data_IF_820754731134
#
_entry.id   IF_820754731134
#
_cell.length_a   1.000
_cell.length_b   1.000
_cell.length_c   1.000
_cell.angle_alpha   90.00
_cell.angle_beta   90.00
_cell.angle_gamma   90.00
#
_symmetry.space_group_name_H-M   'P 1'
#
loop_
_entity.id
_entity.type
_entity.pdbx_description
1 polymer ?
#
# COMPACT_ATOMS: atom_id res chain seq x y z
N UNK A 1 12.96 -3.43 -14.97
CA UNK A 1 11.95 -2.11 -15.53
C UNK A 1 12.19 -2.73 -16.83
N UNK A 2 13.20 -3.38 -17.53
CA UNK A 2 13.08 -2.78 -19.24
C UNK A 2 11.58 -3.91 -19.78
N UNK A 3 11.26 -4.91 -19.12
CA UNK A 3 9.79 -5.32 -19.36
C UNK A 3 8.34 -4.55 -19.47
N UNK A 4 8.06 -3.85 -18.57
CA UNK A 4 7.17 -2.97 -18.07
C UNK A 4 7.38 -2.22 -17.00
N UNK A 5 6.21 -1.04 -16.95
CA UNK A 5 6.78 -0.11 -15.64
C UNK A 5 6.18 -0.82 -14.34
N UNK A 6 7.35 -0.35 -13.33
CA UNK A 6 7.58 -0.82 -12.25
C UNK A 6 6.73 0.06 -10.92
N UNK A 7 7.06 -0.53 -9.33
CA UNK A 7 6.80 0.18 -8.64
C UNK A 7 7.97 -0.58 -7.66
N UNK A 8 8.97 0.49 -7.14
CA UNK A 8 9.85 0.12 -6.27
C UNK A 8 9.49 0.98 -4.60
N UNK A 9 9.84 0.17 -3.79
CA UNK A 9 9.40 0.46 -2.53
C UNK A 9 11.03 1.00 -1.32
N UNK A 10 11.34 1.58 -0.72
CA UNK A 10 12.15 0.88 0.52
C UNK A 10 11.47 0.19 1.42
N UNK A 11 11.86 -0.26 2.19
CA UNK A 11 11.50 -0.51 3.61
C UNK A 11 10.85 0.61 4.74
N UNK A 12 9.51 0.21 5.11
CA UNK A 12 8.79 1.17 5.67
C UNK A 12 8.83 2.57 4.11
N UNK A 13 7.69 3.71 4.84
CA UNK A 13 7.53 4.63 4.22
C UNK A 13 5.84 4.37 3.77
N UNK A 14 5.53 4.44 5.00
CA UNK A 14 3.71 4.26 4.63
C UNK A 14 2.97 5.73 4.41
N UNK A 15 3.96 6.85 4.49
CA UNK A 15 3.68 8.41 3.86
C UNK A 15 3.95 8.70 2.63
N UNK A 16 4.26 7.42 1.06
CA UNK A 16 5.03 7.12 -0.09
C UNK A 16 5.98 7.50 -0.10
N UNK A 17 6.95 8.48 0.69
CA UNK A 17 8.19 8.30 0.84
C UNK A 17 8.87 7.25 0.11
N UNK A 18 10.06 7.36 -1.31
CA UNK A 18 10.72 6.13 -1.31
C UNK A 18 10.13 5.11 -2.05
N UNK A 19 8.53 5.38 -2.25
CA UNK A 19 7.99 4.85 -3.15
C UNK A 19 7.62 5.41 -4.62
N UNK A 20 8.54 4.83 -5.63
CA UNK A 20 8.42 5.17 -6.40
C UNK A 20 7.50 4.67 -7.67
N UNK A 21 7.11 4.88 -8.66
CA UNK A 21 6.40 4.40 -9.83
C UNK A 21 7.34 5.00 -11.15
N UNK A 22 7.62 4.10 -11.30
CA UNK A 22 9.00 3.70 -12.29
C UNK A 22 8.62 3.48 -14.26
N UNK A 23 8.74 4.49 -15.06
CA UNK A 23 8.47 4.06 -16.74
C UNK A 23 10.01 4.12 -17.37
N UNK A 24 10.01 3.35 -18.03
CA UNK A 24 11.06 3.75 -19.39
C UNK A 24 10.80 4.71 -20.18
N UNK A 25 11.35 5.85 -20.22
CA UNK A 25 10.90 7.10 -20.73
C UNK A 25 10.63 7.01 -22.35
N UNK A 26 11.36 6.77 -22.69
CA UNK A 26 11.83 5.88 -24.39
C UNK A 26 10.22 4.94 -24.17
N UNK A 27 9.74 4.00 -23.76
CA UNK A 27 8.91 3.38 -23.69
C UNK A 27 9.72 2.03 -24.30
N UNK A 28 10.88 1.98 -24.61
CA UNK A 28 11.70 0.95 -25.04
C UNK A 28 11.23 -0.45 -24.83
N UNK A 29 10.10 -0.99 -24.36
CA UNK A 29 9.74 -2.44 -23.31
C UNK A 29 9.54 -3.62 -24.27
N UNK A 30 10.57 -4.27 -24.02
CA UNK A 30 10.78 -5.48 -24.18
C UNK A 30 9.52 -6.46 -24.20
N UNK A 31 9.42 -7.57 -24.99
CA UNK A 31 8.18 -8.55 -25.32
C UNK A 31 8.28 -9.68 -24.01
N UNK A 32 9.13 -9.96 -23.82
CA UNK A 32 8.82 -10.78 -22.27
C UNK A 32 9.28 -10.42 -21.34
N UNK A 33 9.38 -11.04 -19.98
CA UNK A 33 9.81 -10.46 -18.73
C UNK A 33 11.38 -11.58 -19.41
N UNK A 34 13.01 -11.05 -18.99
CA UNK A 34 13.99 -11.47 -19.00
C UNK A 34 14.47 -11.58 -20.24
N UNK A 35 13.95 -11.08 -21.06
CA UNK A 35 14.63 -10.93 -22.58
C UNK A 35 15.74 -9.59 -22.74
N UNK A 36 15.88 -8.81 -21.96
CA UNK A 36 16.68 -7.21 -21.76
C UNK A 36 16.56 -7.10 -20.58
N UNK A 37 17.85 -6.90 -20.22
CA UNK A 37 17.93 -5.75 -19.07
C UNK A 37 18.28 -4.40 -19.49
N UNK A 38 17.75 -3.35 -18.42
CA UNK A 38 18.18 -1.86 -19.03
C UNK A 38 19.63 -1.99 -18.74
N UNK A 39 20.30 -0.99 -19.65
CA UNK A 39 21.71 -0.29 -19.68
C UNK A 39 21.63 1.24 -18.71
N UNK A 40 22.41 1.39 -17.97
CA UNK A 40 22.83 2.47 -16.84
C UNK A 40 22.44 3.58 -17.43
N UNK A 41 22.49 3.45 -18.64
CA UNK A 41 22.45 5.71 -19.20
C UNK A 41 20.71 5.35 -19.93
N UNK A 42 20.27 4.66 -20.06
CA UNK A 42 18.46 4.61 -20.05
C UNK A 42 18.05 5.02 -19.51
N UNK A 43 16.75 6.48 -19.91
CA UNK A 43 16.44 7.65 -19.17
C UNK A 43 15.07 7.23 -18.72
N UNK A 44 14.60 7.14 -17.29
CA UNK A 44 13.50 6.99 -16.24
C UNK A 44 12.91 7.55 -16.01
N UNK A 45 11.30 7.48 -16.25
CA UNK A 45 10.40 8.80 -15.64
C UNK A 45 9.89 8.01 -14.37
N UNK A 46 10.13 8.89 -13.58
CA UNK A 46 9.72 8.40 -11.66
C UNK A 46 8.96 9.15 -11.23
N UNK A 47 7.89 8.94 -10.78
CA UNK A 47 6.83 9.62 -9.92
C UNK A 47 6.86 9.33 -8.20
N UNK A 48 7.44 9.94 -7.73
CA UNK A 48 7.20 9.49 -5.63
C UNK A 48 5.75 9.25 -5.23
N UNK A 49 5.27 8.50 -4.40
CA UNK A 49 4.06 8.27 -4.46
C UNK A 49 3.94 9.56 -3.13
N UNK A 50 4.81 9.88 -2.15
CA UNK A 50 4.48 10.83 -1.33
C UNK A 50 3.52 12.50 -1.58
N UNK A 51 3.84 12.92 -3.13
CA UNK A 51 3.58 13.68 -3.34
C UNK A 51 3.19 14.18 -4.81
N UNK A 52 2.88 12.62 -5.42
CA UNK A 52 2.97 13.01 -6.88
C UNK A 52 4.20 13.97 -7.84
N UNK A 53 5.25 14.04 -7.15
CA UNK A 53 6.19 15.02 -8.41
C UNK A 53 6.74 13.99 -9.25
N UNK A 54 7.17 14.20 -10.49
CA UNK A 54 8.27 13.60 -11.49
C UNK A 54 9.29 14.08 -11.46
N UNK A 55 10.61 13.15 -11.47
CA UNK A 55 11.82 13.37 -11.59
C UNK A 55 12.45 12.29 -12.52
N UNK A 56 13.06 13.13 -13.70
CA UNK A 56 14.02 12.15 -14.67
C UNK A 56 15.35 11.86 -14.41
N UNK A 57 16.16 10.48 -14.05
CA UNK A 57 17.53 10.02 -14.03
C UNK A 57 17.87 8.30 -14.84
N UNK A 58 18.72 8.57 -14.84
CA UNK A 58 18.93 7.44 -15.82
C UNK A 58 18.87 6.24 -14.79
N UNK A 59 18.77 5.02 -14.75
CA UNK A 59 19.05 3.80 -14.26
C UNK A 59 20.32 3.45 -13.10
N UNK A 60 21.58 4.25 -13.48
CA UNK A 60 22.77 4.31 -12.82
C UNK A 60 22.55 5.18 -11.29
N UNK A 61 21.83 6.57 -11.99
CA UNK A 61 21.15 7.46 -11.05
C UNK A 61 20.70 6.90 -10.16
N UNK A 62 19.70 5.87 -10.52
CA UNK A 62 18.49 5.82 -9.36
C UNK A 62 18.76 4.95 -9.01
N UNK A 63 20.28 4.02 -9.10
CA UNK A 63 20.52 2.88 -8.36
C UNK A 63 21.66 3.22 -7.31
N UNK A 64 22.69 4.50 -7.69
CA UNK A 64 23.41 4.81 -6.77
C UNK A 64 22.47 5.68 -5.71
N UNK A 65 21.07 6.28 -6.04
CA UNK A 65 20.57 6.95 -5.22
C UNK A 65 19.84 5.87 -3.98
N UNK A 66 19.34 4.94 -4.27
CA UNK A 66 19.02 3.71 -3.64
C UNK A 66 19.50 3.26 -2.72
N UNK A 67 21.38 2.53 -3.16
CA UNK A 67 22.30 2.43 -2.37
C UNK A 67 23.00 3.09 -1.88
N UNK A 68 23.47 4.39 -2.36
CA UNK A 68 24.56 5.56 -1.37
C UNK A 68 23.78 6.23 -1.03
N UNK A 69 22.38 6.92 -1.43
CA UNK A 69 21.71 8.04 -1.38
C UNK A 69 22.58 9.30 -2.61
N UNK A 70 22.23 10.29 -2.19
CA UNK A 70 22.67 11.28 -2.72
C UNK A 70 24.46 11.38 -3.18
N UNK A 71 24.78 11.44 -3.94
CA UNK A 71 26.41 11.36 -4.29
C UNK A 71 26.43 11.85 -5.31
N UNK A 72 27.36 12.56 -5.77
CA UNK A 72 27.95 13.36 -6.92
C UNK A 72 27.28 12.21 -8.48
N UNK A 73 27.07 10.95 -8.02
CA UNK A 73 26.66 10.39 -8.86
C UNK A 73 25.78 9.73 -8.81
N UNK A 74 24.83 10.15 -8.64
CA UNK A 74 23.05 10.10 -8.31
C UNK A 74 22.60 10.91 -8.91
N UNK A 75 22.81 12.21 -9.23
CA UNK A 75 22.48 12.94 -9.78
C UNK A 75 21.92 14.21 -8.90
N UNK A 76 21.09 15.22 -8.82
CA UNK A 76 20.18 16.12 -8.25
C UNK A 76 18.71 15.91 -7.91
N UNK A 77 18.53 15.13 -6.75
CA UNK A 77 17.46 14.89 -6.26
C UNK A 77 16.25 15.75 -6.00
N UNK A 78 15.15 15.94 -5.83
CA UNK A 78 14.11 17.27 -5.16
C UNK A 78 13.10 16.12 -4.11
N UNK A 79 13.44 14.89 -4.57
CA UNK A 79 12.38 14.36 -3.51
C UNK A 79 12.57 14.29 -2.02
N UNK A 80 11.63 14.33 -0.98
CA UNK A 80 12.03 14.75 0.17
C UNK A 80 13.03 13.51 1.10
N UNK A 81 13.10 12.28 0.49
CA UNK A 81 13.79 11.62 0.84
C UNK A 81 15.20 11.49 0.18
N UNK A 82 16.35 11.18 1.28
CA UNK A 82 17.65 10.90 0.69
C UNK A 82 17.93 9.81 0.26
N UNK A 83 17.37 9.08 0.41
CA UNK A 83 18.04 7.26 -0.97
C UNK A 83 18.32 6.42 0.00
N UNK A 84 19.91 5.62 -0.57
CA UNK A 84 19.70 4.69 1.20
C UNK A 84 19.60 3.37 1.77
N UNK A 85 18.37 3.38 0.63
CA UNK A 85 17.32 2.70 1.06
C UNK A 85 17.98 1.08 1.42
N UNK A 86 19.41 0.81 1.26
CA UNK A 86 19.97 -0.80 1.76
C UNK A 86 21.13 -0.62 3.28
N UNK A 87 21.18 0.75 3.34
CA UNK A 87 22.34 1.32 4.79
C UNK A 87 21.96 0.55 5.70
N UNK A 88 23.38 -0.16 6.18
CA UNK A 88 23.46 -0.75 7.75
C UNK A 88 22.94 -2.53 7.21
N UNK A 89 22.37 -2.84 5.95
CA UNK A 89 21.99 -4.51 5.64
C UNK A 89 20.89 -4.50 5.74
N UNK A 90 20.52 -6.22 5.96
CA UNK A 90 19.20 -6.51 6.26
C UNK A 90 18.92 -6.59 7.90
N UNK A 91 20.20 -6.68 8.42
CA UNK A 91 20.23 -6.27 9.92
C UNK A 91 19.48 -5.44 10.28
N UNK A 92 20.14 -3.94 9.53
CA UNK A 92 19.18 -2.83 10.06
C UNK A 92 18.22 -2.72 9.08
N UNK A 93 17.67 -3.70 8.35
CA UNK A 93 16.27 -3.48 7.63
C UNK A 93 16.63 -2.89 7.04
N UNK A 94 17.84 -2.76 5.69
CA UNK A 94 18.40 -2.15 4.45
C UNK A 94 17.52 -3.05 3.30
N UNK A 95 16.25 -3.04 2.66
CA UNK A 95 15.26 -3.85 1.64
C UNK A 95 14.79 -2.49 0.98
N UNK A 96 14.69 -3.33 -0.65
CA UNK A 96 13.72 -2.59 -1.52
C UNK A 96 12.76 -4.08 -2.11
N UNK A 97 11.49 -3.51 -2.49
CA UNK A 97 10.85 -4.27 -3.05
C UNK A 97 10.69 -3.66 -4.27
N UNK A 98 10.54 -4.29 -5.26
CA UNK A 98 10.88 -4.60 -6.61
C UNK A 98 9.06 -4.80 -7.37
N UNK A 99 8.12 -4.25 -7.13
CA UNK A 99 7.22 -5.08 -8.06
C UNK A 99 6.40 -4.51 -9.37
N UNK A 100 5.47 -4.94 -10.25
CA UNK A 100 4.92 -4.62 -11.19
C UNK A 100 3.93 -3.48 -11.04
N UNK A 101 3.87 -2.70 -11.77
CA UNK A 101 3.01 -1.44 -11.56
C UNK A 101 1.50 -1.79 -12.00
N UNK A 102 0.87 -1.60 -11.40
CA UNK A 102 -0.90 -1.98 -11.60
C UNK A 102 -1.36 -0.45 -12.04
N UNK A 103 -1.99 -0.61 -13.19
CA UNK A 103 -2.18 0.70 -14.25
C UNK A 103 -3.90 1.22 -14.05
N UNK A 104 -4.36 0.08 -13.43
CA UNK A 104 -5.79 0.55 -12.76
C UNK A 104 -6.17 1.37 -11.46
N UNK A 105 -4.56 1.56 -10.56
CA UNK A 105 -4.73 2.20 -9.45
C UNK A 105 -4.95 3.46 -9.31
N UNK A 106 -5.57 4.13 -10.98
CA UNK A 106 -6.35 5.13 -10.97
C UNK A 106 -8.13 5.14 -10.62
N UNK A 107 -8.26 4.02 -10.58
CA UNK A 107 -9.84 3.50 -10.17
C UNK A 107 -9.93 3.33 -8.72
N UNK A 108 -8.93 3.50 -8.14
CA UNK A 108 -8.46 3.23 -6.64
C UNK A 108 -7.94 2.01 -6.08
N UNK A 109 -7.67 2.13 -5.02
CA UNK A 109 -7.19 0.97 -4.24
C UNK A 109 -8.50 1.10 -3.18
N UNK A 110 -8.27 -0.66 -2.60
CA UNK A 110 -9.56 -0.93 -2.19
C UNK A 110 -8.75 -1.69 -0.56
N UNK A 111 -8.94 -1.17 0.85
CA UNK A 111 -8.40 -1.19 1.83
C UNK A 111 -9.81 -1.91 2.20
N UNK A 112 -8.91 -3.08 2.79
CA UNK A 112 -10.33 -4.06 4.11
C UNK A 112 -9.24 -3.60 5.04
N UNK A 113 -9.98 -3.28 6.34
CA UNK A 113 -10.43 -3.50 7.63
C UNK A 113 -10.39 -4.91 8.02
N UNK A 114 -9.93 -5.51 8.91
CA UNK A 114 -9.44 -7.01 9.33
C UNK A 114 -9.61 -7.09 11.09
N UNK A 115 -10.75 -7.49 11.51
CA UNK A 115 -10.31 -8.71 13.07
C UNK A 115 -10.10 -9.87 13.07
N UNK A 116 -8.83 -9.66 13.36
CA UNK A 116 -8.71 -11.40 12.88
C UNK A 116 -8.91 -12.42 11.25
N UNK A 117 -9.90 -12.92 11.16
CA UNK A 117 -10.73 -13.56 9.59
C UNK A 117 -11.92 -12.22 9.68
N UNK A 118 -12.32 -11.43 10.26
CA UNK A 118 -13.76 -11.02 10.23
C UNK A 118 -13.28 -8.99 9.28
N UNK A 119 -14.21 -9.52 8.09
CA UNK A 119 -13.90 -7.92 7.32
C UNK A 119 -14.95 -7.19 8.26
N UNK A 120 -14.49 -6.12 8.76
CA UNK A 120 -15.11 -4.35 9.34
C UNK A 120 -15.49 -3.41 8.87
N UNK A 121 -14.85 -3.64 7.60
CA UNK A 121 -15.14 -1.93 6.17
C UNK A 121 -14.18 -1.88 4.96
N UNK A 122 -14.09 -1.37 4.49
CA UNK A 122 -13.82 -1.16 3.01
C UNK A 122 -13.56 0.57 3.06
N UNK A 123 -12.39 0.69 2.41
CA UNK A 123 -12.08 2.01 2.41
C UNK A 123 -11.40 2.30 0.96
N UNK A 124 -12.53 2.63 0.09
CA UNK A 124 -11.92 2.87 -1.63
C UNK A 124 -11.39 3.73 -1.69
N UNK A 125 -9.61 4.30 -1.81
CA UNK A 125 -9.08 5.36 -1.58
C UNK A 125 -8.72 5.54 -3.53
N UNK A 126 -9.16 6.67 -3.62
CA UNK A 126 -9.18 6.82 -5.18
C UNK A 126 -8.14 8.09 -5.78
N UNK A 127 -6.89 7.81 -6.17
CA UNK A 127 -6.48 9.17 -6.17
C UNK A 127 -7.05 10.48 -6.66
N UNK A 128 -6.50 11.63 -6.79
CA UNK A 128 -6.91 12.98 -7.14
C UNK A 128 -6.99 12.74 -9.09
N UNK A 129 -7.87 13.34 -9.23
CA UNK A 129 -7.78 13.56 -11.38
C UNK A 129 -6.34 13.30 -11.63
N UNK A 130 -5.85 12.79 -12.48
CA UNK A 130 -4.95 12.96 -13.14
C UNK A 130 -3.42 12.38 -12.09
N UNK A 131 -3.36 11.61 -11.02
CA UNK A 131 -2.63 11.27 -10.01
C UNK A 131 -3.01 9.63 -10.15
N UNK A 132 -2.31 9.28 -9.14
CA UNK A 132 -1.72 7.42 -9.37
C UNK A 132 -1.20 7.04 -8.07
N UNK A 133 -1.10 8.31 -7.08
CA UNK A 133 -0.56 8.01 -5.47
C UNK A 133 -2.57 8.13 -4.98
N UNK A 134 -2.44 7.34 -4.23
CA UNK A 134 -3.44 6.75 -3.02
C UNK A 134 -3.49 7.26 -1.92
N UNK A 135 -2.40 7.69 -1.69
CA UNK A 135 -1.99 8.16 -0.30
C UNK A 135 -2.32 9.15 0.38
N UNK A 136 -3.03 9.18 1.50
CA UNK A 136 -3.27 10.21 2.55
C UNK A 136 -3.21 11.82 2.75
N UNK A 137 -3.48 12.55 2.07
CA UNK A 137 -2.76 14.00 1.63
C UNK A 137 -2.18 14.11 0.62
N UNK A 138 -2.67 13.45 -0.68
CA UNK A 138 -1.97 13.78 -2.17
C UNK A 138 -3.37 13.94 -2.74
N UNK A 139 -4.09 14.38 -2.09
CA UNK A 139 -5.70 14.80 -2.73
C UNK A 139 -6.59 13.83 -3.08
N UNK A 140 -6.38 12.82 -2.59
CA UNK A 140 -7.11 11.15 -3.09
C UNK A 140 -8.41 11.18 -2.22
N UNK A 141 -9.59 10.95 -3.01
CA UNK A 141 -10.91 10.31 -2.22
C UNK A 141 -11.25 9.86 -1.55
N UNK A 142 -11.49 9.62 -0.45
CA UNK A 142 -12.29 8.50 0.63
C UNK A 142 -13.19 7.80 0.80
N UNK A 143 -13.31 7.23 0.36
CA UNK A 143 -15.04 6.78 0.26
C UNK A 143 -14.92 5.61 1.10
N UNK A 144 -15.68 5.75 2.22
CA UNK A 144 -16.17 4.14 3.26
C UNK A 144 -17.45 3.51 3.43
N UNK A 145 -17.22 2.09 2.96
CA UNK A 145 -18.14 0.81 2.80
C UNK A 145 -18.39 0.35 4.39
N UNK A 146 -19.16 -0.49 4.13
CA UNK A 146 -19.87 -1.75 5.07
C UNK A 146 -19.07 -3.16 4.83
N UNK A 147 -18.97 -3.81 5.22
CA UNK A 147 -18.04 -5.07 5.06
C UNK A 147 -18.89 -6.18 4.18
N UNK A 148 -20.30 -5.75 3.97
CA UNK A 148 -21.31 -6.32 2.96
C UNK A 148 -21.44 -5.54 1.40
N UNK A 149 -20.92 -4.43 1.64
CA UNK A 149 -20.95 -3.81 0.37
C UNK A 149 -21.00 -4.55 -1.18
N UNK A 150 -22.08 -4.66 -1.84
CA UNK A 150 -22.66 -5.41 -3.52
C UNK A 150 -21.27 -4.73 -4.15
N UNK A 151 -20.81 -3.81 -4.29
CA UNK A 151 -19.98 -3.35 -5.54
C UNK A 151 -18.61 -4.22 -5.15
N UNK A 152 -17.79 -4.70 -4.21
CA UNK A 152 -16.98 -5.37 -3.59
C UNK A 152 -17.26 -7.07 -3.55
N UNK A 153 -18.70 -7.37 -3.51
CA UNK A 153 -18.82 -8.57 -3.37
C UNK A 153 -18.20 -10.13 -3.76
N UNK A 154 -17.64 -10.00 -5.06
CA UNK A 154 -16.70 -10.59 -5.78
C UNK A 154 -15.52 -10.54 -5.13
N UNK A 155 -14.00 -9.84 -4.72
CA UNK A 155 -13.27 -9.56 -4.02
C UNK A 155 -13.61 -10.17 -2.77
N UNK A 156 -14.65 -9.60 -1.77
CA UNK A 156 -15.08 -9.76 -0.87
C UNK A 156 -14.82 -11.49 -0.55
N UNK A 157 -15.54 -11.94 -0.93
CA UNK A 157 -16.15 -13.26 -0.91
C UNK A 157 -14.63 -14.61 -1.50
N UNK A 158 -14.28 -14.07 -2.71
CA UNK A 158 -12.52 -14.89 -3.38
C UNK A 158 -11.47 -14.66 -1.76
N UNK A 159 -11.85 -13.87 -1.37
CA UNK A 159 -10.45 -12.87 -0.29
C UNK A 159 -10.98 -14.06 0.93
N UNK A 160 -12.02 -13.55 1.67
CA UNK A 160 -12.19 -14.42 3.07
C UNK A 160 -12.58 -15.46 3.14
N UNK A 161 -13.39 -16.55 1.68
CA UNK A 161 -13.45 -17.50 1.75
C UNK A 161 -12.50 -18.53 0.75
N UNK A 162 -11.17 -18.13 0.07
CA UNK A 162 -10.57 -18.75 -0.86
C UNK A 162 -9.17 -18.51 0.14
N UNK A 163 -8.80 -17.61 -0.45
CA UNK A 163 -7.66 -16.79 -0.44
C UNK A 163 -7.20 -16.44 1.34
N UNK A 164 -7.93 -16.28 2.08
CA UNK A 164 -7.32 -15.88 3.70
C UNK A 164 -6.34 -17.10 4.35
N UNK A 165 -7.00 -17.72 4.08
CA UNK A 165 -6.36 -18.95 4.82
C UNK A 165 -4.71 -19.11 4.11
N UNK A 166 -4.41 -19.11 2.93
CA UNK A 166 -3.42 -19.12 1.93
C UNK A 166 -2.31 -17.59 2.92
N UNK A 167 -2.87 -16.71 3.73
CA UNK A 167 -1.77 -15.77 3.73
C UNK A 167 -0.82 -16.07 4.60
N UNK A 168 -0.95 -16.30 6.02
CA UNK A 168 -0.32 -17.04 7.01
C UNK A 168 0.85 -17.72 6.21
N UNK A 169 0.01 -19.02 5.75
CA UNK A 169 1.39 -19.89 5.40
C UNK A 169 2.55 -19.61 4.52
N UNK A 170 1.81 -18.23 3.37
CA UNK A 170 2.95 -18.22 2.38
C UNK A 170 3.68 -16.48 2.67
N UNK A 171 3.64 -16.68 4.07
CA UNK A 171 4.71 -15.83 4.88
C UNK A 171 5.57 -16.49 6.09
N UNK A 172 5.67 -17.96 5.84
CA UNK A 172 5.89 -18.57 6.71
C UNK A 172 5.70 -18.58 7.95
N UNK A 173 4.37 -18.14 8.38
CA UNK A 173 3.66 -17.82 9.85
C UNK A 173 2.30 -18.86 10.07
N UNK A 174 2.25 -19.76 9.45
CA UNK A 174 0.92 -20.94 9.78
C UNK A 174 0.89 -21.12 10.98
N UNK A 175 1.46 -21.56 11.63
CA UNK A 175 0.92 -21.64 13.14
C UNK A 175 0.93 -20.44 14.20
N UNK A 176 0.69 -18.75 13.60
CA UNK A 176 0.35 -18.00 14.01
C UNK A 176 -0.90 -17.51 13.51
N UNK A 177 -1.72 -16.59 14.79
CA UNK A 177 -2.89 -16.36 14.08
C UNK A 177 -2.54 -15.08 13.48
N UNK A 178 -3.75 -15.53 12.61
CA UNK A 178 -4.46 -13.85 11.70
C UNK A 178 -3.89 -12.38 12.77
N UNK A 179 -3.13 -11.02 12.99
CA UNK A 179 -3.62 -10.30 13.94
C UNK A 179 -5.14 -9.58 14.24
N UNK A 180 -5.16 -9.10 14.92
CA UNK A 180 -6.04 -8.92 16.14
C UNK A 180 -6.88 -7.46 15.43
N UNK A 181 -5.83 -6.41 14.50
CA UNK A 181 -6.21 -5.42 13.67
C UNK A 181 -5.47 -5.40 12.22
N UNK A 182 -6.23 -5.61 11.60
CA UNK A 182 -4.92 -5.57 10.12
C UNK A 182 -5.75 -4.99 9.38
N UNK A 183 -5.29 -4.40 8.09
CA UNK A 183 -5.44 -4.10 6.65
C UNK A 183 -4.72 -4.88 5.86
N UNK A 184 -5.62 -4.76 4.43
CA UNK A 184 -4.85 -5.58 3.55
C UNK A 184 -5.32 -4.58 2.11
N UNK A 185 -4.47 -3.78 1.34
CA UNK A 185 -4.94 -2.77 0.09
C UNK A 185 -4.62 -3.65 -0.79
N UNK A 186 -5.54 -3.45 -2.15
CA UNK A 186 -5.72 -4.46 -3.32
C UNK A 186 -5.76 -3.59 -4.10
N UNK A 187 -5.47 -3.58 -5.11
CA UNK A 187 -5.11 -3.26 -6.38
C UNK A 187 -5.52 -3.85 -7.74
N UNK A 188 -6.30 -3.57 -8.59
CA UNK A 188 -7.22 -4.12 -9.75
C UNK A 188 -6.41 -4.16 -10.85
N UNK A 189 -5.82 -5.32 -11.42
CA UNK A 189 -4.95 -6.45 -12.15
C UNK A 189 -4.90 -6.68 -13.58
N UNK A 190 -6.97 -6.66 -13.53
CA UNK A 190 -7.58 -7.06 -15.24
C UNK A 190 -7.29 -6.05 -15.70
N UNK A 191 -7.10 -6.49 -17.41
CA UNK A 191 -7.30 -5.07 -18.25
C UNK A 191 -8.88 -4.97 -18.18
N UNK A 192 -8.64 -2.86 -18.37
CA UNK A 192 -10.02 -2.41 -18.42
C UNK A 192 -10.95 -3.60 -19.20
N UNK A 193 -12.64 -2.81 -18.30
CA UNK A 193 -13.65 -3.90 -19.02
C UNK A 193 -13.75 -4.94 -18.83
N UNK A 194 -12.98 -5.28 -18.13
CA UNK A 194 -13.00 -6.73 -17.29
C UNK A 194 -14.12 -6.60 -16.31
N UNK A 195 -15.27 -7.54 -16.15
CA UNK A 195 -16.55 -7.73 -15.41
C UNK A 195 -15.88 -8.25 -14.21
N UNK A 196 -16.91 -7.78 -13.30
CA UNK A 196 -16.87 -7.27 -11.97
C UNK A 196 -16.39 -9.02 -11.18
N UNK A 197 -16.76 -9.92 -11.43
CA UNK A 197 -16.95 -11.63 -10.99
C UNK A 197 -15.58 -12.09 -11.85
N UNK A 198 -14.66 -11.45 -13.11
CA UNK A 198 -13.57 -12.26 -13.58
C UNK A 198 -12.54 -11.20 -12.71
N UNK A 199 -12.47 -9.93 -12.40
CA UNK A 199 -11.45 -9.23 -11.78
C UNK A 199 -10.59 -10.04 -10.52
N UNK A 200 -9.24 -9.75 -11.29
CA UNK A 200 -8.33 -10.15 -10.84
C UNK A 200 -7.75 -8.67 -9.67
N UNK A 201 -7.53 -8.83 -8.71
CA UNK A 201 -7.49 -7.67 -7.81
C UNK A 201 -6.05 -8.92 -6.50
N UNK A 202 -4.91 -7.91 -6.82
CA UNK A 202 -3.76 -8.25 -6.07
C UNK A 202 -3.43 -7.52 -4.73
N UNK A 203 -2.92 -7.70 -3.77
CA UNK A 203 -2.42 -7.46 -2.50
C UNK A 203 -1.71 -6.66 -2.90
N UNK A 204 -1.56 -5.59 -2.41
CA UNK A 204 0.10 -4.25 -2.88
C UNK A 204 0.49 -4.37 -1.26
N UNK A 205 -0.16 -4.18 -0.10
CA UNK A 205 0.64 -4.14 1.17
C UNK A 205 -0.36 -4.98 2.45
N UNK A 206 0.26 -5.61 3.16
CA UNK A 206 -0.77 -5.56 4.24
C UNK A 206 0.20 -5.07 5.62
N UNK A 207 -1.02 -4.41 6.29
CA UNK A 207 0.12 -3.65 7.40
C UNK A 207 -1.24 -4.17 8.71
N UNK A 208 -0.61 -4.24 10.10
CA UNK A 208 -0.98 -4.72 11.23
C UNK A 208 0.21 -4.21 12.05
N UNK A 209 0.84 -2.85 11.86
CA UNK A 209 1.58 -1.84 12.87
C UNK A 209 1.57 -0.58 12.36
N UNK A 210 0.74 0.11 13.89
CA UNK A 210 0.06 1.41 14.09
C UNK A 210 -1.21 1.30 12.90
N UNK A 211 -1.74 0.31 12.63
CA UNK A 211 -3.13 0.77 11.73
C UNK A 211 -4.02 1.82 12.31
N UNK A 212 -4.56 2.81 11.61
CA UNK A 212 -5.38 4.05 12.25
C UNK A 212 -6.79 3.06 11.60
N UNK A 213 -7.76 3.98 13.18
CA UNK A 213 -8.87 3.49 12.89
C UNK A 213 -9.86 4.41 12.42
N UNK A 214 -10.33 4.35 11.14
CA UNK A 214 -10.76 5.58 10.48
C UNK A 214 -11.79 6.37 11.34
N UNK A 215 -12.49 5.28 11.84
CA UNK A 215 -14.03 5.71 12.79
C UNK A 215 -13.35 6.71 14.18
N UNK A 216 -12.01 6.71 14.65
CA UNK A 216 -11.57 7.53 15.43
C UNK A 216 -10.38 8.78 14.66
N UNK A 217 -11.19 9.12 13.57
CA UNK A 217 -9.78 10.18 12.56
C UNK A 217 -10.70 11.72 13.56
N UNK A 218 -11.13 12.09 14.19
CA UNK A 218 -11.50 13.22 14.71
C UNK A 218 -10.98 13.33 16.05
N UNK A 219 -9.83 11.93 16.49
CA UNK A 219 -9.38 12.49 18.03
C UNK A 219 -7.95 12.48 17.55
N UNK A 220 -7.62 13.07 15.99
CA UNK A 220 -6.41 12.57 15.86
C UNK A 220 -5.76 14.06 16.06
N UNK A 221 -5.10 14.29 16.97
CA UNK A 221 -4.29 15.64 16.92
C UNK A 221 -3.73 16.26 15.72
N UNK A 222 -4.18 17.38 15.64
CA UNK A 222 -3.13 18.28 13.96
C UNK A 222 -3.02 19.60 14.88
N UNK A 223 -2.00 20.24 14.71
CA UNK A 223 -1.48 21.87 14.25
C UNK A 223 -2.53 23.20 14.46
N UNK A 224 -3.72 22.78 13.86
CA UNK A 224 -5.15 23.16 14.32
C UNK A 224 -6.54 22.75 15.22
N UNK A 225 -5.90 21.21 15.59
CA UNK A 225 -6.79 20.88 16.79
C UNK A 225 -5.75 20.48 17.41
N UNK A 226 -5.17 20.34 18.30
CA UNK A 226 -3.66 20.28 18.75
C UNK A 226 -4.43 19.54 20.40
N UNK A 227 -5.51 20.17 20.80
CA UNK A 227 -6.37 19.16 22.09
C UNK A 227 -7.52 18.46 21.31
N UNK A 228 -7.55 17.57 20.22
CA UNK A 228 -8.13 16.81 20.32
C UNK A 228 -8.37 15.38 20.47
N UNK A 229 -9.67 14.65 20.80
CA UNK A 229 -9.47 13.48 21.54
C UNK A 229 -11.01 12.90 21.34
N UNK A 230 -10.91 11.83 23.03
CA UNK A 230 -12.23 10.94 22.28
C UNK A 230 -13.48 11.60 22.05
N UNK A 231 -13.35 12.62 22.88
CA UNK A 231 -14.81 13.96 22.92
C UNK A 231 -15.04 14.36 21.69
N UNK A 232 -14.21 14.61 20.77
CA UNK A 232 -14.69 15.29 19.38
C UNK A 232 -15.06 14.25 18.45
N UNK A 233 -15.05 12.87 18.73
CA UNK A 233 -15.35 11.71 17.84
C UNK A 233 -17.10 11.68 18.06
N UNK A 234 -17.62 11.40 17.21
CA UNK A 234 -19.21 11.22 16.85
C UNK A 234 -19.25 10.19 17.76
N UNK A 235 -20.95 9.72 18.35
CA UNK A 235 -21.31 9.04 19.53
C UNK A 235 -21.39 7.58 18.13
N UNK A 236 -21.71 8.16 17.08
CA UNK A 236 -21.73 6.97 15.87
C UNK A 236 -20.11 5.90 15.68
N UNK A 237 -19.65 7.44 15.58
CA UNK A 237 -18.06 6.15 15.09
C UNK A 237 -17.22 5.69 16.58
N UNK A 238 -17.57 6.56 17.91
CA UNK A 238 -17.61 6.14 19.11
C UNK A 238 -18.24 4.49 19.44
N UNK A 239 -19.70 4.40 19.12
CA UNK A 239 -19.94 3.23 18.90
C UNK A 239 -19.38 2.10 17.88
N UNK A 240 -19.08 2.40 16.68
CA UNK A 240 -18.36 1.43 16.11
C UNK A 240 -17.03 1.36 16.51
N UNK A 241 -16.32 2.26 17.05
CA UNK A 241 -15.40 1.82 17.74
C UNK A 241 -14.91 0.93 18.55
N UNK A 242 -16.00 1.58 19.19
CA UNK A 242 -16.62 -0.06 20.60
C UNK A 242 -16.66 -1.29 20.26
N UNK A 243 -17.59 -1.26 18.32
CA UNK A 243 -17.59 -2.78 18.06
C UNK A 243 -16.38 -3.16 18.04
N UNK A 244 -15.61 -2.56 17.06
CA UNK A 244 -14.01 -3.17 16.61
C UNK A 244 -13.29 -3.66 18.07
N UNK A 245 -13.39 -2.56 18.97
CA UNK A 245 -12.95 -3.25 20.30
C UNK A 245 -13.23 -4.63 20.97
N UNK A 246 -14.55 -4.52 21.45
CA UNK A 246 -15.33 -5.80 21.40
C UNK A 246 -15.23 -7.08 20.68
N UNK A 247 -15.25 -6.86 19.57
CA UNK A 247 -14.54 -8.03 18.42
C UNK A 247 -13.31 -8.47 18.56
N UNK A 248 -12.03 -7.51 19.25
CA UNK A 248 -11.10 -7.97 19.02
C UNK A 248 -10.70 -8.52 19.81
N UNK A 249 -11.42 -7.91 21.49
CA UNK A 249 -11.20 -8.79 22.50
C UNK A 249 -11.94 -10.33 22.48
N UNK A 250 -13.05 -10.43 21.68
CA UNK A 250 -13.59 -11.83 21.45
C UNK A 250 -12.61 -12.55 20.67
N UNK A 251 -12.12 -12.41 19.77
CA UNK A 251 -10.92 -13.17 18.65
C UNK A 251 -9.71 -13.43 19.73
N UNK A 252 -8.94 -12.42 20.58
CA UNK A 252 -7.94 -12.34 21.56
C UNK A 252 -8.54 -13.42 22.61
N UNK A 253 -9.70 -13.57 23.03
CA UNK A 253 -10.02 -14.45 24.12
C UNK A 253 -10.17 -16.29 22.93
N UNK A 254 -10.59 -16.14 22.15
CA UNK A 254 -10.62 -17.69 21.18
C UNK A 254 -8.93 -17.70 20.49
N UNK A 255 -8.37 -16.81 20.48
CA UNK A 255 -7.03 -16.99 20.30
C UNK A 255 -6.19 -18.02 21.54
N UNK A 256 -6.40 -17.30 22.61
CA UNK A 256 -6.02 -17.73 23.81
C UNK A 256 -6.32 -18.99 24.26
N UNK A 257 -7.26 -19.28 24.05
CA UNK A 257 -8.05 -20.35 24.82
C UNK A 257 -7.92 -21.53 23.88
N UNK A 258 -7.30 -21.73 22.44
CA UNK A 258 -6.98 -22.91 22.02
C UNK A 258 -5.38 -23.40 21.67
N UNK A 259 -4.80 -22.75 23.07
CA UNK A 259 -3.25 -23.30 23.67
C UNK A 259 -3.66 -24.37 24.39
#
# INVERSE_FOLDING_TARGET
MAFQPRVIKQNRGSSGEGIWIIKLKEGNYCASYGERSCEDGEKLLLMEANDNHEEEHTVAEFIEFCVNGRTSKSGEWTSKGVGKYLEGGKEAGGQLVDQRFCPRIVEGELRYNLVGDALVGIIHKKPKEGGISAVGGTGSVYTYYGPEEPLFAALTNNFLKKDLQHVMPSLELADEPLPLWWTTDFINSSPPGTKPEDEKWIVGEFNCSCVGISRCLAAYCKDDTPTAGWDDITEEDKAEAKRYGDLMGEKALGILSKK
#
